data_IF_676831335459
#
_entry.id   IF_676831335459
#
_cell.length_a   1.000
_cell.length_b   1.000
_cell.length_c   1.000
_cell.angle_alpha   90.00
_cell.angle_beta   90.00
_cell.angle_gamma   90.00
#
_symmetry.space_group_name_H-M   'P 1'
#
loop_
_entity.id
_entity.type
_entity.pdbx_description
1 polymer ?
#
# COMPACT_ATOMS: atom_id res chain seq x y z
N UNK A 1 28.56 -15.85 8.88
CA UNK A 1 27.16 -15.44 8.85
C UNK A 1 26.97 -15.03 7.52
N UNK A 2 25.80 -14.38 7.37
CA UNK A 2 25.55 -13.53 6.53
C UNK A 2 26.25 -12.30 6.41
N UNK A 3 27.48 -11.89 5.88
CA UNK A 3 27.60 -9.76 6.28
C UNK A 3 26.50 -8.75 6.10
N UNK A 4 26.62 -8.26 6.68
CA UNK A 4 25.55 -7.31 6.64
C UNK A 4 26.07 -6.05 6.29
N UNK A 5 25.79 -5.18 5.05
CA UNK A 5 25.95 -3.79 4.94
C UNK A 5 24.62 -3.31 5.30
N UNK A 6 25.37 -1.48 5.69
CA UNK A 6 24.44 -0.89 6.68
C UNK A 6 24.76 0.46 6.22
N UNK A 7 23.83 1.20 5.45
CA UNK A 7 24.23 2.91 4.55
C UNK A 7 23.62 4.06 5.47
N UNK A 8 23.98 4.24 5.92
CA UNK A 8 23.72 6.07 6.02
C UNK A 8 22.85 6.84 5.32
N UNK A 9 21.55 7.63 5.49
CA UNK A 9 21.28 8.19 4.42
C UNK A 9 20.66 9.18 5.06
N UNK A 10 21.17 9.57 6.05
CA UNK A 10 21.25 11.12 6.71
C UNK A 10 19.72 11.48 7.71
N UNK A 11 20.20 12.45 8.36
CA UNK A 11 18.95 12.64 9.51
C UNK A 11 18.41 11.51 10.68
N UNK A 12 19.46 10.36 10.92
CA UNK A 12 19.51 9.52 11.64
C UNK A 12 18.60 8.01 10.63
N UNK A 13 18.72 8.06 9.72
CA UNK A 13 17.94 7.16 8.80
C UNK A 13 19.27 6.33 9.12
N UNK A 14 19.00 4.96 8.90
CA UNK A 14 20.00 3.67 7.95
C UNK A 14 19.09 2.62 7.36
N UNK A 15 20.30 2.12 6.49
CA UNK A 15 19.88 1.32 5.67
C UNK A 15 19.92 0.35 5.92
N UNK A 16 19.49 -0.97 5.87
CA UNK A 16 20.71 -2.51 6.74
C UNK A 16 20.01 -4.12 5.80
N UNK A 17 21.10 -4.08 5.11
CA UNK A 17 21.13 -5.19 4.15
C UNK A 17 21.97 -6.61 4.02
N UNK A 18 21.56 -7.55 3.71
CA UNK A 18 21.75 -9.06 4.50
C UNK A 18 21.73 -9.51 3.59
N UNK A 19 22.49 -10.75 3.04
CA UNK A 19 22.32 -11.36 1.67
C UNK A 19 21.90 -11.16 0.53
N UNK A 20 21.35 -11.48 -0.11
CA UNK A 20 21.26 -11.18 -1.40
C UNK A 20 19.93 -10.51 -1.18
N UNK A 21 19.81 -9.55 -1.07
CA UNK A 21 18.76 -8.21 -0.84
C UNK A 21 18.58 -7.75 -2.14
N UNK A 22 17.01 -8.13 -2.04
CA UNK A 22 16.18 -7.22 -3.41
C UNK A 22 16.65 -5.73 -4.09
N UNK A 23 16.64 -5.85 -4.97
CA UNK A 23 16.62 -4.31 -5.32
C UNK A 23 15.34 -3.59 -4.71
N UNK A 24 15.72 -2.42 -4.10
CA UNK A 24 14.65 -1.56 -3.28
C UNK A 24 13.55 -1.35 -4.34
N UNK A 25 12.47 -1.50 -4.01
CA UNK A 25 11.02 -1.28 -4.93
C UNK A 25 11.12 0.85 -4.49
N UNK A 26 12.13 1.03 -3.56
CA UNK A 26 12.11 2.72 -3.01
C UNK A 26 13.39 3.01 -3.89
N UNK A 27 13.15 4.28 -4.51
CA UNK A 27 13.95 5.23 -4.64
C UNK A 27 14.20 5.99 -3.29
N UNK A 28 15.98 5.39 -2.69
CA UNK A 28 16.00 6.37 -1.84
C UNK A 28 17.57 7.27 -2.51
N UNK A 29 17.41 8.62 -1.35
CA UNK A 29 19.05 9.08 -1.37
C UNK A 29 19.85 8.77 -1.43
N UNK A 30 21.02 9.11 -2.02
CA UNK A 30 22.97 8.78 -2.70
C UNK A 30 23.07 8.00 -0.82
N UNK A 31 24.01 7.25 -0.52
CA UNK A 31 24.38 7.06 0.69
C UNK A 31 25.55 8.28 1.19
N UNK A 32 25.50 8.32 2.44
CA UNK A 32 26.41 9.77 3.00
C UNK A 32 27.38 8.91 3.23
N UNK A 33 27.21 7.18 3.71
CA UNK A 33 28.42 6.81 4.86
C UNK A 33 27.97 5.34 4.48
N UNK A 34 28.92 4.39 4.34
CA UNK A 34 28.69 3.06 4.43
C UNK A 34 29.29 2.14 4.76
N UNK A 35 29.27 0.60 5.62
CA UNK A 35 30.26 -0.06 5.95
C UNK A 35 29.39 -1.33 5.76
N UNK A 36 30.11 -2.18 5.74
CA UNK A 36 29.78 -3.69 5.19
C UNK A 36 31.01 -4.62 6.47
N UNK A 37 30.07 -5.98 7.15
CA UNK A 37 30.97 -6.80 7.68
C UNK A 37 30.41 -7.42 8.83
N UNK A 38 30.94 -8.07 9.63
CA UNK A 38 30.46 -8.79 11.03
C UNK A 38 30.62 -8.26 12.01
N UNK A 39 31.44 -7.07 11.45
CA UNK A 39 32.13 -6.71 12.83
C UNK A 39 32.32 -4.78 12.22
N UNK A 40 31.48 -3.77 12.19
CA UNK A 40 31.94 -2.44 12.59
C UNK A 40 31.15 -1.72 13.34
N UNK A 41 31.20 -0.16 13.33
CA UNK A 41 30.90 1.02 14.32
C UNK A 41 30.45 1.86 12.77
N UNK A 42 28.87 2.53 12.77
CA UNK A 42 28.85 3.45 11.72
C UNK A 42 28.44 4.44 12.58
N UNK A 43 28.83 5.76 12.67
CA UNK A 43 27.62 7.15 13.36
C UNK A 43 27.07 7.87 12.31
N UNK A 44 25.76 8.30 12.60
CA UNK A 44 24.81 8.93 12.01
C UNK A 44 25.19 10.29 12.80
N UNK A 45 24.03 10.95 13.06
CA UNK A 45 24.20 12.72 13.14
C UNK A 45 23.65 12.18 15.27
N UNK A 46 23.22 11.47 15.51
CA UNK A 46 22.68 11.41 17.13
C UNK A 46 22.52 9.47 17.86
N UNK A 47 22.07 9.19 16.14
CA UNK A 47 22.33 7.25 16.55
C UNK A 47 23.58 6.78 16.02
N UNK A 48 24.17 6.22 16.45
CA UNK A 48 25.18 5.05 15.90
C UNK A 48 24.49 3.48 15.86
N UNK A 49 25.00 2.87 14.62
CA UNK A 49 24.75 1.32 14.31
C UNK A 49 25.96 0.56 14.77
N UNK A 50 25.89 -0.50 15.38
CA UNK A 50 26.84 -1.43 16.30
C UNK A 50 26.84 -2.76 15.61
N UNK A 51 27.37 -2.86 14.62
CA UNK A 51 27.73 -4.71 14.33
C UNK A 51 28.63 -5.23 15.26
N UNK A 52 28.66 -6.49 15.63
CA UNK A 52 29.65 -7.44 17.09
C UNK A 52 28.58 -8.82 16.56
N UNK A 53 29.70 -10.04 15.89
CA UNK A 53 29.70 -11.17 16.10
C UNK A 53 28.23 -11.51 14.99
N UNK A 54 27.93 -10.35 13.87
CA UNK A 54 27.02 -10.45 13.13
C UNK A 54 25.19 -9.95 13.68
N UNK A 55 25.56 -9.71 15.41
CA UNK A 55 24.30 -8.69 15.81
C UNK A 55 24.48 -7.48 15.05
N UNK A 56 23.45 -6.46 15.21
CA UNK A 56 23.37 -4.83 14.87
C UNK A 56 22.42 -4.62 15.87
N UNK A 57 22.89 -3.53 16.46
CA UNK A 57 21.70 -2.62 17.64
C UNK A 57 22.42 -0.97 16.92
N UNK A 58 21.32 -0.50 17.73
CA UNK A 58 21.82 0.96 17.50
C UNK A 58 21.38 1.61 18.47
N UNK A 59 22.33 2.72 18.82
CA UNK A 59 22.51 3.74 20.07
C UNK A 59 22.17 5.32 20.18
N UNK A 60 21.66 5.36 20.71
CA UNK A 60 21.38 7.04 21.28
C UNK A 60 21.91 7.22 22.76
N UNK A 61 23.69 7.96 22.49
CA UNK A 61 24.35 7.47 23.62
C UNK A 61 24.55 5.90 24.26
N UNK A 62 23.98 6.55 25.39
CA UNK A 62 24.12 5.13 26.18
C UNK A 62 22.73 4.12 25.93
N UNK A 63 21.46 4.48 25.57
CA UNK A 63 20.30 3.84 25.05
C UNK A 63 20.66 2.95 23.70
N UNK A 64 20.21 1.50 24.18
CA UNK A 64 20.22 0.86 23.07
C UNK A 64 18.80 0.46 22.42
N UNK A 65 18.83 0.60 21.43
CA UNK A 65 17.89 0.62 20.12
C UNK A 65 17.60 -0.59 19.13
N UNK A 66 16.56 -1.34 19.38
CA UNK A 66 16.57 -2.28 18.23
C UNK A 66 17.57 -3.69 18.29
N UNK A 67 18.10 -3.79 19.27
CA UNK A 67 19.31 -4.83 19.28
C UNK A 67 19.05 -6.24 18.69
N UNK A 68 19.78 -6.77 17.82
CA UNK A 68 19.24 -8.24 17.22
C UNK A 68 19.27 -9.46 18.77
N UNK A 69 18.90 -9.95 18.98
CA UNK A 69 18.29 -11.08 19.99
C UNK A 69 18.97 -12.17 19.47
N UNK A 70 19.66 -12.16 18.25
CA UNK A 70 20.38 -13.18 17.38
C UNK A 70 20.98 -12.58 15.87
N UNK A 71 21.94 -13.21 15.32
CA UNK A 71 22.35 -13.01 13.87
C UNK A 71 20.89 -13.10 13.14
N UNK A 72 20.82 -12.62 11.96
CA UNK A 72 19.40 -12.50 11.53
C UNK A 72 20.16 -14.34 10.42
N UNK A 73 18.79 -14.91 9.94
CA UNK A 73 18.54 -16.07 9.42
C UNK A 73 18.31 -15.89 8.16
N UNK A 74 19.19 -16.68 7.19
CA UNK A 74 18.38 -16.74 5.96
C UNK A 74 18.55 -18.37 5.75
N UNK A 75 17.38 -19.20 5.53
CA UNK A 75 17.54 -19.91 5.22
C UNK A 75 16.21 -20.96 4.22
N UNK A 76 16.24 -21.96 3.21
CA UNK A 76 15.48 -22.41 2.51
C UNK A 76 14.73 -21.15 1.66
N UNK A 77 15.54 -19.91 1.19
CA UNK A 77 14.63 -19.05 0.69
C UNK A 77 13.73 -18.27 1.41
N UNK A 78 14.06 -18.15 2.84
CA UNK A 78 13.23 -17.24 3.81
C UNK A 78 13.99 -16.91 4.52
N UNK A 79 13.61 -15.80 5.78
CA UNK A 79 14.03 -14.75 6.66
C UNK A 79 13.70 -14.85 8.14
N UNK A 80 14.52 -14.37 8.85
CA UNK A 80 14.03 -14.68 10.17
C UNK A 80 15.05 -13.55 10.87
N UNK A 81 14.29 -12.54 11.57
CA UNK A 81 15.14 -10.95 11.90
C UNK A 81 14.11 -11.43 13.40
N UNK A 82 15.08 -11.27 14.23
CA UNK A 82 15.18 -11.64 15.80
C UNK A 82 14.78 -10.40 17.06
N UNK A 83 14.55 -9.68 17.40
CA UNK A 83 14.58 -8.62 18.18
C UNK A 83 14.69 -8.25 19.65
N UNK A 84 15.69 -8.15 20.70
CA UNK A 84 14.86 -7.96 22.28
C UNK A 84 13.70 -6.80 21.91
N UNK A 85 12.97 -6.99 22.88
CA UNK A 85 11.82 -5.98 23.00
C UNK A 85 12.92 -4.81 24.40
N UNK A 86 12.60 -3.68 24.17
CA UNK A 86 12.54 -2.63 25.01
C UNK A 86 11.66 -2.86 25.95
N UNK A 87 12.13 -2.06 27.14
CA UNK A 87 10.69 -1.36 28.06
C UNK A 87 10.36 -0.81 27.81
N UNK A 88 9.32 -1.05 28.06
CA UNK A 88 7.82 0.34 27.27
C UNK A 88 7.90 0.45 26.40
N UNK A 89 8.41 -0.18 25.66
CA UNK A 89 7.82 0.05 24.06
C UNK A 89 6.59 -0.59 23.82
N UNK A 90 5.89 0.48 22.84
CA UNK A 90 4.79 0.30 22.31
C UNK A 90 4.24 0.28 21.05
N UNK A 91 3.75 -0.36 20.33
CA UNK A 91 3.94 -0.59 18.50
C UNK A 91 2.82 -0.05 17.98
N UNK A 92 2.93 0.42 16.59
CA UNK A 92 1.86 1.35 15.97
C UNK A 92 2.53 0.64 14.66
N UNK A 93 1.32 1.02 13.56
CA UNK A 93 1.35 0.46 11.99
C UNK A 93 1.18 -0.67 11.59
N UNK A 94 1.51 -1.47 10.60
CA UNK A 94 1.15 -3.06 10.30
C UNK A 94 -0.04 -2.76 9.30
N UNK A 95 -0.51 -1.99 8.56
CA UNK A 95 -1.58 -1.28 8.35
C UNK A 95 -2.05 -2.22 7.01
N UNK A 96 -3.03 -2.68 6.46
CA UNK A 96 -4.52 -2.33 6.96
C UNK A 96 -4.25 -3.54 7.75
N UNK A 97 -5.35 -3.21 8.74
CA UNK A 97 -5.64 -4.14 10.26
C UNK A 97 -6.86 -3.81 11.02
N UNK A 98 -7.91 -4.50 10.94
CA UNK A 98 -9.24 -4.16 11.72
C UNK A 98 -9.04 -4.39 13.59
N UNK A 99 -8.21 -4.93 13.66
CA UNK A 99 -7.52 -5.33 15.29
C UNK A 99 -6.93 -3.97 15.95
N UNK A 100 -6.72 -3.82 17.22
CA UNK A 100 -6.79 -2.74 18.24
C UNK A 100 -5.25 -2.19 17.09
N UNK A 101 -5.60 -0.79 17.81
CA UNK A 101 -4.68 0.15 16.70
C UNK A 101 -3.42 0.33 17.28
N UNK A 102 -3.01 -0.27 18.98
CA UNK A 102 -1.80 -0.24 19.52
C UNK A 102 -1.39 -2.44 19.03
N UNK A 103 -0.39 -2.32 18.48
CA UNK A 103 0.00 -3.67 18.03
C UNK A 103 0.83 -4.07 19.16
N UNK A 104 1.10 -4.40 20.58
CA UNK A 104 1.87 -5.19 21.35
C UNK A 104 1.37 -6.18 21.81
N UNK A 105 1.79 -7.40 22.13
CA UNK A 105 1.05 -8.49 22.28
C UNK A 105 0.27 -9.00 21.21
N UNK A 106 0.35 -8.72 19.79
CA UNK A 106 -0.05 -9.23 18.55
C UNK A 106 0.55 -9.97 17.52
N UNK A 107 0.55 -10.69 16.56
CA UNK A 107 0.73 -11.20 15.44
C UNK A 107 0.12 -10.42 14.22
N UNK A 108 0.90 -10.51 13.18
CA UNK A 108 0.20 -10.00 12.47
C UNK A 108 0.72 -10.52 10.99
N UNK A 109 -0.19 -11.16 10.00
CA UNK A 109 -0.11 -11.11 8.70
C UNK A 109 0.27 -10.13 7.57
N UNK A 110 1.28 -9.65 7.00
CA UNK A 110 1.21 -9.16 5.60
C UNK A 110 0.99 -9.66 4.47
N UNK A 111 -0.08 -9.76 4.15
CA UNK A 111 -0.47 -10.24 2.73
C UNK A 111 -1.70 -9.87 2.17
N UNK A 112 -1.75 -9.20 0.97
CA UNK A 112 -3.07 -8.64 0.62
C UNK A 112 -4.16 -9.54 0.08
N UNK A 113 -5.08 -9.41 1.04
CA UNK A 113 -6.52 -10.19 0.09
C UNK A 113 -8.03 -9.06 0.56
N UNK A 114 -8.85 -9.62 0.12
CA UNK A 114 -10.35 -9.45 0.16
C UNK A 114 -10.85 -10.62 0.34
N UNK A 115 -11.02 -10.23 2.05
CA UNK A 115 -12.07 -11.01 2.83
C UNK A 115 -13.43 -11.04 2.60
N UNK A 116 -13.98 -10.40 1.78
CA UNK A 116 -15.36 -10.37 1.49
C UNK A 116 -15.72 -9.38 2.55
N UNK A 117 -15.95 -10.03 3.69
CA UNK A 117 -16.64 -9.38 4.82
C UNK A 117 -15.33 -9.50 6.04
N UNK A 118 -15.50 -8.39 6.83
CA UNK A 118 -14.41 -8.63 8.54
C UNK A 118 -14.73 -8.66 9.57
N UNK A 119 -14.47 -8.78 10.65
CA UNK A 119 -14.16 -7.98 12.20
C UNK A 119 -13.03 -7.66 12.30
N UNK A 120 -13.64 -7.60 13.97
CA UNK A 120 -12.07 -7.26 14.69
C UNK A 120 -10.77 -8.18 15.13
N UNK A 121 -11.29 -9.59 14.60
CA UNK A 121 -9.94 -10.44 14.27
C UNK A 121 -9.92 -10.62 13.18
N UNK A 122 -10.11 -10.51 11.88
CA UNK A 122 -9.82 -10.84 10.43
C UNK A 122 -8.48 -10.13 10.42
N UNK A 123 -7.78 -11.11 9.78
CA UNK A 123 -6.07 -11.00 9.07
C UNK A 123 -5.59 -11.71 8.33
N UNK A 124 -5.68 -12.01 6.95
CA UNK A 124 -5.07 -10.64 6.56
C UNK A 124 -6.26 -9.44 6.01
N UNK A 125 -5.95 -8.57 4.94
CA UNK A 125 -7.09 -7.63 4.65
C UNK A 125 -6.56 -7.29 3.17
N UNK A 126 -6.93 -5.64 3.10
CA UNK A 126 -6.83 -5.54 1.88
C UNK A 126 -5.26 -4.82 0.96
N UNK A 127 -4.65 -4.69 2.04
CA UNK A 127 -3.34 -3.41 1.78
C UNK A 127 -2.24 -4.03 2.48
N UNK A 128 -1.18 -3.70 2.32
CA UNK A 128 -0.14 -4.34 3.57
C UNK A 128 1.08 -3.09 3.30
N UNK A 129 1.05 -2.71 4.73
CA UNK A 129 2.92 -1.65 4.86
C UNK A 129 3.29 -2.43 5.91
N UNK A 130 4.96 -2.51 5.28
CA UNK A 130 5.75 -3.74 6.50
C UNK A 130 6.55 -2.20 7.42
N UNK A 131 5.63 -1.23 8.01
CA UNK A 131 6.37 -0.44 8.69
C UNK A 131 5.85 -0.59 10.12
N UNK A 132 6.65 -0.62 11.08
CA UNK A 132 6.30 -0.69 12.87
C UNK A 132 6.72 1.00 13.08
N UNK A 133 5.65 1.48 13.60
CA UNK A 133 6.71 2.44 14.36
C UNK A 133 6.67 2.40 15.88
N UNK A 134 7.55 2.39 16.43
CA UNK A 134 7.98 2.31 17.60
C UNK A 134 8.31 3.35 18.64
N UNK A 135 7.29 3.56 19.67
CA UNK A 135 7.18 4.67 20.73
C UNK A 135 7.75 3.97 22.15
N UNK A 136 8.20 5.28 22.94
CA UNK A 136 8.31 4.73 24.06
C UNK A 136 8.86 6.12 24.77
N UNK A 137 9.40 5.97 26.19
CA UNK A 137 9.30 7.44 26.92
C UNK A 137 10.81 8.48 26.21
N UNK A 138 11.88 7.78 26.00
CA UNK A 138 13.04 8.82 25.63
C UNK A 138 12.83 8.92 24.24
N UNK A 139 11.72 8.62 23.56
CA UNK A 139 12.17 8.70 22.02
C UNK A 139 11.35 7.59 20.56
N UNK A 140 11.44 7.63 20.02
CA UNK A 140 10.27 6.43 18.75
C UNK A 140 11.70 6.46 17.80
N UNK A 141 11.50 5.63 17.30
CA UNK A 141 11.50 4.51 15.93
C UNK A 141 10.66 4.08 14.71
N UNK A 142 11.62 4.08 13.16
CA UNK A 142 10.46 3.07 12.64
C UNK A 142 11.32 2.02 12.16
N UNK A 143 11.03 0.99 12.13
CA UNK A 143 11.28 0.19 11.26
C UNK A 143 10.49 -0.65 10.06
N UNK A 144 11.33 -0.27 8.93
CA UNK A 144 10.51 -0.51 7.81
C UNK A 144 11.18 -1.80 7.29
N UNK A 145 10.24 -3.03 6.79
CA UNK A 145 10.83 -4.02 5.77
C UNK A 145 10.80 -3.48 4.47
N UNK A 146 11.75 -3.71 3.98
CA UNK A 146 11.70 -3.19 2.31
C UNK A 146 11.24 -4.77 1.66
N UNK A 147 10.05 -5.15 1.55
CA UNK A 147 9.72 -6.59 0.56
C UNK A 147 8.16 -6.33 0.31
N UNK A 148 8.06 -7.27 -1.45
CA UNK A 148 7.37 -6.87 -1.39
C UNK A 148 6.05 -8.33 -1.18
N UNK A 149 6.87 -9.51 -0.63
CA UNK A 149 6.44 -11.02 -0.49
C UNK A 149 5.86 -10.83 1.22
N UNK A 150 5.34 -11.60 1.21
CA UNK A 150 4.36 -12.20 2.26
C UNK A 150 4.90 -11.91 3.68
N UNK A 151 4.96 -11.35 4.41
CA UNK A 151 5.76 -11.99 5.95
C UNK A 151 4.64 -11.40 6.96
N UNK A 152 5.48 -11.42 7.90
CA UNK A 152 4.75 -12.08 9.56
C UNK A 152 5.40 -11.04 10.34
N UNK A 153 4.73 -10.28 11.32
CA UNK A 153 5.27 -9.63 12.65
C UNK A 153 4.58 -10.40 13.66
N UNK A 154 5.36 -10.64 13.92
CA UNK A 154 5.08 -11.46 15.68
C UNK A 154 5.71 -10.69 16.78
N UNK A 155 4.19 -10.30 17.60
CA UNK A 155 4.65 -8.77 18.73
C UNK A 155 4.45 -9.85 20.37
N UNK A 156 3.79 -10.89 19.92
CA UNK A 156 3.75 -11.39 21.39
C UNK A 156 4.46 -11.53 22.41
N UNK A 157 5.86 -12.38 22.03
CA UNK A 157 7.02 -12.63 22.74
C UNK A 157 8.06 -11.77 23.56
N UNK A 158 8.84 -12.22 24.25
CA UNK A 158 9.90 -11.60 24.74
C UNK A 158 10.60 -10.52 23.98
N UNK A 159 10.50 -11.87 22.47
CA UNK A 159 11.63 -11.04 21.15
C UNK A 159 10.68 -10.53 20.58
N UNK A 160 10.75 -9.99 19.39
CA UNK A 160 10.15 -9.41 18.30
C UNK A 160 10.18 -10.30 17.32
N UNK A 161 9.92 -11.08 16.19
CA UNK A 161 9.94 -11.82 15.49
C UNK A 161 9.69 -11.14 13.99
N UNK A 162 10.46 -10.91 12.96
CA UNK A 162 9.95 -10.61 11.67
C UNK A 162 10.57 -11.84 10.77
N UNK A 163 9.34 -12.39 10.13
CA UNK A 163 9.77 -13.44 9.11
C UNK A 163 9.30 -12.99 7.88
N UNK A 164 9.79 -14.07 6.68
CA UNK A 164 8.95 -13.76 5.53
C UNK A 164 9.72 -14.62 4.49
N UNK A 165 9.59 -14.77 3.13
CA UNK A 165 9.91 -15.07 2.02
C UNK A 165 10.97 -14.29 1.25
N UNK A 166 12.44 -14.82 1.20
CA UNK A 166 13.59 -14.25 0.54
C UNK A 166 14.93 -14.47 0.68
N UNK A 167 15.71 -14.56 -0.19
CA UNK A 167 16.97 -14.88 -0.14
C UNK A 167 18.21 -13.81 0.57
N UNK A 168 17.24 -12.64 0.53
CA UNK A 168 17.80 -11.46 1.52
C UNK A 168 16.81 -11.00 1.98
N UNK A 169 17.36 -9.79 3.11
CA UNK A 169 17.00 -8.72 3.79
C UNK A 169 17.08 -7.30 3.44
N UNK A 170 16.15 -6.24 3.42
CA UNK A 170 16.72 -5.05 3.29
C UNK A 170 15.60 -4.52 4.25
N UNK A 171 15.58 -3.74 5.11
CA UNK A 171 15.20 -2.68 5.56
C UNK A 171 15.84 -1.62 5.99
N UNK A 172 14.78 -0.48 6.57
CA UNK A 172 15.07 0.92 7.18
C UNK A 172 15.01 0.86 8.70
N UNK A 173 16.08 1.40 9.49
CA UNK A 173 15.73 1.39 10.39
C UNK A 173 15.46 3.65 10.75
N UNK A 174 14.58 4.28 11.32
CA UNK A 174 14.35 5.76 11.39
C UNK A 174 14.49 6.14 12.72
N UNK A 175 15.19 6.95 13.22
CA UNK A 175 15.58 7.39 14.45
C UNK A 175 14.46 8.71 14.33
N UNK A 176 13.79 9.06 15.65
CA UNK A 176 12.98 10.83 15.38
C UNK A 176 12.88 10.63 17.06
N UNK A 177 13.03 11.99 17.56
CA UNK A 177 12.59 11.95 19.63
C UNK A 177 10.66 12.10 19.69
N UNK A 178 10.02 12.42 18.22
CA UNK A 178 8.57 12.14 18.14
C UNK A 178 8.62 11.53 17.44
N UNK A 179 6.95 10.42 17.47
CA UNK A 179 6.22 9.76 16.31
C UNK A 179 6.17 10.81 15.32
N UNK A 180 5.99 11.67 15.13
CA UNK A 180 5.69 12.50 13.77
C UNK A 180 6.60 12.77 13.33
N UNK A 181 8.14 12.75 13.83
CA UNK A 181 9.16 12.88 12.66
C UNK A 181 10.02 11.66 12.43
N UNK A 182 9.39 10.70 12.94
CA UNK A 182 9.42 9.06 12.22
C UNK A 182 8.94 9.04 11.20
N UNK A 183 7.90 9.66 11.50
CA UNK A 183 6.88 9.40 10.35
C UNK A 183 6.46 10.63 8.84
N UNK A 184 7.70 11.45 9.12
CA UNK A 184 7.75 12.90 7.99
C UNK A 184 8.87 12.16 7.35
N UNK A 185 10.17 11.53 8.36
CA UNK A 185 11.11 10.99 7.55
C UNK A 185 10.64 9.70 6.79
N UNK A 186 10.22 8.44 7.33
CA UNK A 186 9.50 7.70 6.33
C UNK A 186 8.51 8.13 5.04
N UNK A 187 7.82 9.12 5.26
CA UNK A 187 6.91 9.24 3.91
C UNK A 187 7.76 9.73 3.16
N UNK A 188 8.82 11.03 3.74
CA UNK A 188 9.74 11.70 2.39
C UNK A 188 10.22 10.26 1.39
N UNK A 189 10.55 9.50 2.43
CA UNK A 189 11.32 8.25 1.76
C UNK A 189 10.36 7.46 0.62
N UNK A 190 9.07 6.86 1.26
CA UNK A 190 8.36 5.94 0.32
C UNK A 190 7.06 6.65 -0.24
N UNK A 191 7.35 8.36 -0.67
CA UNK A 191 5.92 9.01 -1.03
C UNK A 191 4.97 10.10 0.18
N UNK A 192 5.06 10.89 -0.12
CA UNK A 192 3.73 11.88 0.70
C UNK A 192 2.59 11.74 -0.03
N UNK A 193 1.58 11.47 0.49
CA UNK A 193 0.32 11.81 0.01
C UNK A 193 0.19 13.24 -0.43
N UNK A 194 -0.45 13.49 -1.62
CA UNK A 194 -0.58 14.79 -2.96
C UNK A 194 -1.42 15.29 -1.72
N UNK A 195 -1.42 16.72 -1.66
CA UNK A 195 -2.44 17.61 -1.41
C UNK A 195 -3.89 17.12 -2.14
N UNK A 196 -5.04 16.36 -1.84
CA UNK A 196 -6.24 16.26 -2.58
C UNK A 196 -7.17 17.57 -2.85
N UNK A 197 -7.89 17.46 -3.84
CA UNK A 197 -8.30 18.40 -4.65
C UNK A 197 -9.12 18.76 -3.10
N UNK A 198 -9.76 20.39 -2.96
CA UNK A 198 -10.79 20.83 -2.24
C UNK A 198 -12.19 19.98 -1.50
N UNK A 199 -12.92 19.55 -2.64
CA UNK A 199 -13.76 19.08 -2.76
C UNK A 199 -13.91 17.29 -1.87
N UNK A 200 -12.99 16.51 -2.07
CA UNK A 200 -12.61 15.38 -2.12
C UNK A 200 -12.34 15.27 -0.31
N UNK A 201 -12.50 16.65 0.32
CA UNK A 201 -12.16 16.73 2.04
C UNK A 201 -13.96 16.91 2.38
N UNK A 202 -15.19 17.11 1.32
CA UNK A 202 -16.36 16.99 1.55
C UNK A 202 -16.64 15.54 1.98
N UNK A 203 -18.27 15.95 2.35
CA UNK A 203 -19.38 14.90 2.63
C UNK A 203 -19.38 14.07 0.83
N UNK A 204 -19.33 13.01 0.82
CA UNK A 204 -19.30 11.87 -0.22
C UNK A 204 -20.62 11.22 0.30
N UNK A 205 -20.96 10.67 -1.18
CA UNK A 205 -22.76 9.89 -1.22
C UNK A 205 -22.40 8.63 -2.09
N UNK A 206 -22.14 7.43 -1.89
CA UNK A 206 -22.21 6.34 -2.25
C UNK A 206 -22.89 4.98 -1.82
N UNK A 207 -22.76 3.89 -3.03
CA UNK A 207 -23.79 2.75 -2.36
C UNK A 207 -23.14 1.90 -3.65
N UNK A 208 -23.51 0.60 -3.15
CA UNK A 208 -23.97 -0.26 -4.37
C UNK A 208 -25.22 -1.04 -3.82
N UNK A 209 -26.36 -1.05 -5.16
CA UNK A 209 -26.00 0.47 -6.25
C UNK A 209 -27.25 1.63 -5.94
N UNK A 210 -27.39 2.11 -6.56
CA UNK A 210 -28.25 3.35 -7.57
C UNK A 210 -29.31 2.66 -9.02
N UNK A 211 -30.47 2.22 -8.81
CA UNK A 211 -31.45 2.43 -9.92
C UNK A 211 -31.24 3.10 -10.72
N UNK A 212 -30.10 3.95 -11.78
CA UNK A 212 -30.08 4.50 -12.61
C UNK A 212 -29.75 5.82 -12.24
N UNK A 213 -29.89 6.90 -14.13
CA UNK A 213 -29.84 8.16 -13.42
C UNK A 213 -31.00 9.34 -13.07
N UNK A 214 -31.88 8.54 -12.79
CA UNK A 214 -32.88 8.99 -11.92
C UNK A 214 -32.94 9.29 -10.48
N UNK A 215 -32.29 7.99 -10.20
CA UNK A 215 -32.39 8.03 -8.62
C UNK A 215 -31.36 9.00 -8.40
N UNK A 216 -30.29 8.60 -8.80
CA UNK A 216 -28.94 9.69 -8.55
C UNK A 216 -29.62 11.11 -8.76
N UNK A 217 -30.38 11.46 -9.41
CA UNK A 217 -30.50 13.02 -9.78
C UNK A 217 -31.54 13.09 -8.42
N UNK A 218 -32.52 12.30 -7.99
CA UNK A 218 -32.79 12.68 -7.44
C UNK A 218 -32.75 12.87 -5.62
N UNK A 219 -31.58 11.96 -5.71
CA UNK A 219 -30.45 11.76 -4.45
C UNK A 219 -30.18 13.66 -4.74
N UNK A 220 -29.27 13.73 -5.07
CA UNK A 220 -28.69 14.99 -5.46
C UNK A 220 -29.42 16.04 -5.32
N UNK A 221 -30.50 16.06 -6.03
CA UNK A 221 -31.86 17.02 -5.25
C UNK A 221 -31.78 17.26 -4.24
N UNK A 222 -32.19 16.17 -3.41
CA UNK A 222 -32.72 15.82 -1.93
C UNK A 222 -31.37 16.53 -1.03
N UNK A 223 -30.50 16.09 -1.30
CA UNK A 223 -29.13 16.69 -0.72
C UNK A 223 -29.38 18.31 -0.36
N UNK A 224 -29.59 18.70 -1.43
CA UNK A 224 -30.10 20.68 -1.93
C UNK A 224 -31.00 20.93 -0.94
N UNK A 225 -32.62 20.11 -1.73
CA UNK A 225 -33.17 20.59 -0.90
C UNK A 225 -33.16 20.69 0.60
N UNK A 226 -32.42 19.85 1.15
CA UNK A 226 -32.10 19.28 3.19
C UNK A 226 -31.51 20.28 3.40
N UNK A 227 -31.04 21.01 2.36
CA UNK A 227 -29.56 21.83 2.76
C UNK A 227 -28.48 20.85 3.44
N UNK A 228 -28.08 19.49 3.23
CA UNK A 228 -27.00 19.17 3.61
C UNK A 228 -26.00 19.23 2.78
N UNK A 229 -24.81 19.44 3.21
CA UNK A 229 -23.39 19.51 2.52
C UNK A 229 -23.32 18.02 2.13
N UNK A 230 -22.97 18.40 0.57
CA UNK A 230 -22.23 16.86 -0.28
C UNK A 230 -21.74 17.47 -1.60
N UNK A 231 -20.36 17.02 -1.49
CA UNK A 231 -19.26 17.30 -2.94
C UNK A 231 -18.90 16.46 -4.08
N UNK A 232 -19.40 15.04 -3.76
CA UNK A 232 -19.50 13.86 -4.26
C UNK A 232 -20.31 12.95 -4.48
N UNK A 233 -20.63 12.48 -5.61
CA UNK A 233 -21.22 10.87 -5.96
C UNK A 233 -20.88 10.21 -6.55
N UNK A 234 -20.86 9.19 -6.03
CA UNK A 234 -20.18 7.27 -6.67
C UNK A 234 -20.55 7.04 -7.28
N UNK A 235 -20.39 6.71 -8.47
CA UNK A 235 -21.63 6.01 -9.38
C UNK A 235 -20.83 4.29 -8.98
N UNK A 236 -21.11 3.07 -8.40
CA UNK A 236 -21.01 2.03 -8.19
C UNK A 236 -20.87 1.31 -9.52
N UNK A 237 -20.75 -0.25 -9.24
CA UNK A 237 -20.69 -1.18 -10.48
C UNK A 237 -21.53 -1.35 -12.03
N UNK A 238 -23.07 -0.59 -11.67
CA UNK A 238 -24.31 -0.67 -12.15
C UNK A 238 -24.02 0.17 -13.17
N UNK A 239 -23.25 1.42 -12.85
CA UNK A 239 -23.63 2.56 -14.55
C UNK A 239 -22.75 1.74 -15.47
N UNK A 240 -22.07 0.65 -15.46
CA UNK A 240 -21.06 0.04 -16.27
C UNK A 240 -21.81 -1.08 -17.42
N UNK A 241 -21.99 -0.96 -18.41
CA UNK A 241 -22.53 -2.33 -19.01
C UNK A 241 -22.14 -3.45 -18.87
N UNK A 242 -22.98 -4.11 -18.12
CA UNK A 242 -22.57 -5.39 -17.92
C UNK A 242 -21.51 -5.94 -17.17
N UNK A 243 -20.85 -4.77 -16.35
CA UNK A 243 -19.98 -4.84 -15.10
C UNK A 243 -19.00 -4.67 -16.09
N UNK A 244 -18.85 -4.34 -17.22
CA UNK A 244 -17.52 -3.92 -18.12
C UNK A 244 -17.03 -2.45 -17.66
N UNK A 245 -15.81 -2.56 -16.70
CA UNK A 245 -14.78 -1.20 -16.64
C UNK A 245 -15.00 -0.19 -18.01
N UNK A 246 -14.61 0.91 -18.11
CA UNK A 246 -14.71 1.34 -18.96
C UNK A 246 -15.85 1.82 -19.83
N UNK A 247 -17.14 1.28 -19.45
CA UNK A 247 -18.50 1.12 -20.73
C UNK A 247 -19.76 2.26 -19.33
N UNK A 248 -21.11 2.32 -20.56
CA UNK A 248 -21.45 3.20 -19.70
C UNK A 248 -23.16 2.10 -20.24
N UNK A 249 -24.07 1.90 -18.67
CA UNK A 249 -25.10 1.20 -19.57
C UNK A 249 -26.12 1.91 -19.82
N UNK A 250 -26.28 1.63 -21.13
CA UNK A 250 -27.49 2.12 -21.93
C UNK A 250 -28.81 2.06 -21.66
N UNK A 251 -28.77 1.33 -20.28
CA UNK A 251 -30.36 0.76 -19.70
C UNK A 251 -30.88 2.33 -18.58
N UNK A 252 -29.31 2.14 -17.48
CA UNK A 252 -29.85 2.77 -16.67
C UNK A 252 -28.90 4.10 -16.89
N UNK A 253 -28.01 4.32 -17.38
CA UNK A 253 -27.60 5.87 -17.54
C UNK A 253 -27.08 5.89 -19.16
N UNK A 254 -28.23 6.41 -19.80
CA UNK A 254 -28.18 6.10 -21.65
C UNK A 254 -27.22 7.52 -21.84
N UNK A 255 -27.56 8.31 -21.21
CA UNK A 255 -26.67 9.95 -21.17
C UNK A 255 -25.93 10.42 -19.99
N UNK A 256 -24.74 9.45 -19.98
CA UNK A 256 -24.23 10.05 -18.81
C UNK A 256 -23.57 11.81 -18.84
N UNK A 257 -23.18 12.05 -19.81
CA UNK A 257 -22.78 13.56 -20.08
C UNK A 257 -23.35 14.33 -19.71
N UNK A 258 -24.97 14.37 -20.03
CA UNK A 258 -26.05 15.30 -19.37
C UNK A 258 -26.34 14.79 -17.75
N UNK A 259 -26.16 13.72 -17.30
CA UNK A 259 -26.42 13.38 -16.11
C UNK A 259 -25.36 14.25 -15.10
N UNK A 260 -24.02 14.01 -15.53
CA UNK A 260 -22.93 14.59 -14.87
C UNK A 260 -22.99 16.20 -15.29
N UNK A 261 -23.38 16.84 -16.09
CA UNK A 261 -23.43 18.19 -16.43
C UNK A 261 -24.76 18.78 -15.31
N UNK A 262 -25.49 18.24 -15.18
CA UNK A 262 -27.25 18.42 -14.30
C UNK A 262 -26.34 18.25 -12.88
N UNK A 263 -25.65 16.97 -12.79
CA UNK A 263 -24.56 16.93 -11.33
C UNK A 263 -23.99 18.12 -10.82
N UNK A 264 -23.04 18.62 -11.88
CA UNK A 264 -22.27 19.87 -11.92
C UNK A 264 -22.71 20.79 -11.57
N UNK A 265 -23.81 21.20 -12.04
CA UNK A 265 -24.44 22.62 -11.82
C UNK A 265 -25.96 22.79 -10.71
N UNK A 266 -25.43 21.48 -9.93
CA UNK A 266 -25.95 21.42 -8.55
C UNK A 266 -24.32 20.84 -7.28
N UNK A 267 -23.37 21.61 -8.05
CA UNK A 267 -22.34 21.83 -7.17
C UNK A 267 -21.64 20.07 -7.07
N UNK A 268 -22.16 18.81 -7.54
CA UNK A 268 -21.59 17.59 -7.54
C UNK A 268 -20.44 17.43 -8.39
N UNK A 269 -19.46 16.13 -7.81
CA UNK A 269 -18.56 15.60 -8.60
C UNK A 269 -19.13 14.22 -8.99
N UNK A 270 -18.71 13.25 -9.84
CA UNK A 270 -18.45 12.37 -10.33
C UNK A 270 -17.55 11.85 -10.39
N UNK A 271 -17.48 10.65 -9.18
CA UNK A 271 -16.83 9.71 -9.29
C UNK A 271 -16.90 7.98 -9.79
N UNK A 272 -16.34 7.49 -10.35
CA UNK A 272 -17.01 6.36 -10.85
C UNK A 272 -15.82 5.27 -10.34
N UNK A 273 -16.36 4.01 -9.65
CA UNK A 273 -15.23 2.42 -9.48
C UNK A 273 -14.81 2.73 -10.81
N UNK A 274 -14.15 2.15 -10.94
CA UNK A 274 -12.99 1.23 -11.89
C UNK A 274 -12.51 -0.25 -11.31
N UNK A 275 -12.59 -1.59 -11.64
CA UNK A 275 -12.00 -2.61 -11.35
C UNK A 275 -10.75 -2.86 -11.96
N UNK A 276 -10.12 -3.63 -12.12
CA UNK A 276 -8.48 -4.19 -12.24
C UNK A 276 -8.90 -5.51 -13.33
N UNK A 277 -9.98 -6.23 -12.86
CA UNK A 277 -10.05 -6.86 -13.65
C UNK A 277 -11.25 -6.69 -15.36
N UNK A 278 -10.77 -6.98 -16.44
CA UNK A 278 -11.57 -6.82 -17.64
C UNK A 278 -12.03 -8.19 -18.51
N UNK A 279 -13.26 -7.93 -18.35
CA UNK A 279 -14.03 -9.15 -18.87
C UNK A 279 -13.03 -10.19 -20.36
N UNK A 280 -13.19 -11.29 -20.16
CA UNK A 280 -12.71 -11.59 -21.26
C UNK A 280 -13.58 -12.00 -22.32
N UNK A 281 -13.58 -10.81 -22.80
CA UNK A 281 -15.05 -11.28 -24.30
C UNK A 281 -14.59 -10.64 -25.78
N UNK A 282 -14.42 -11.23 -26.45
CA UNK A 282 -13.57 -10.71 -27.78
C UNK A 282 -14.87 -9.96 -28.18
N UNK A 283 -14.47 -8.31 -29.19
CA UNK A 283 -14.95 -6.87 -29.45
C UNK A 283 -15.22 -6.29 -28.42
N UNK A 284 -14.67 -6.42 -26.82
CA UNK A 284 -14.50 -5.27 -26.05
C UNK A 284 -12.92 -5.78 -26.16
N UNK A 285 -12.97 -3.65 -26.48
CA UNK A 285 -11.99 -2.89 -26.71
C UNK A 285 -10.84 -2.87 -26.22
N UNK A 286 -11.00 -2.81 -24.67
CA UNK A 286 -9.74 -3.39 -23.61
C UNK A 286 -9.25 -4.81 -23.86
N UNK A 287 -9.99 -5.57 -23.91
CA UNK A 287 -9.27 -7.00 -24.01
C UNK A 287 -8.79 -7.05 -24.74
N UNK A 288 -9.42 -6.62 -26.32
CA UNK A 288 -9.02 -7.32 -27.62
C UNK A 288 -7.64 -6.45 -27.68
N UNK A 289 -7.32 -5.05 -27.03
CA UNK A 289 -5.83 -4.34 -27.36
C UNK A 289 -5.02 -5.14 -26.43
N UNK A 290 -5.48 -5.04 -25.08
CA UNK A 290 -4.60 -5.85 -24.15
C UNK A 290 -3.69 -7.55 -24.52
N UNK A 291 -4.88 -8.08 -25.10
CA UNK A 291 -4.37 -9.25 -25.71
C UNK A 291 -3.31 -9.39 -27.07
N UNK A 292 -4.04 -8.40 -28.17
CA UNK A 292 -2.60 -8.23 -29.30
C UNK A 292 -1.25 -7.68 -28.44
N UNK A 293 -1.48 -6.71 -27.38
CA UNK A 293 -0.39 -6.31 -27.08
C UNK A 293 0.37 -6.73 -25.92
N UNK A 294 -0.04 -8.12 -25.54
CA UNK A 294 0.44 -9.08 -24.58
C UNK A 294 0.19 -8.70 -22.99
N UNK A 295 -0.60 -7.30 -22.69
CA UNK A 295 -0.39 -6.58 -21.48
C UNK A 295 -0.95 -7.04 -20.58
N UNK A 296 -1.42 -8.16 -20.88
CA UNK A 296 -2.06 -8.83 -19.45
C UNK A 296 -0.97 -10.07 -18.66
N UNK A 297 -1.28 -10.41 -17.13
CA UNK A 297 -0.20 -11.52 -16.43
C UNK A 297 -0.58 -12.82 -17.26
N UNK A 298 0.46 -13.60 -17.19
CA UNK A 298 0.41 -14.29 -17.92
C UNK A 298 0.70 -16.27 -16.57
N UNK A 299 0.51 -17.07 -16.83
CA UNK A 299 1.03 -18.05 -16.49
C UNK A 299 2.33 -18.88 -17.04
N UNK A 300 3.47 -19.42 -16.00
CA UNK A 300 4.55 -19.80 -16.43
C UNK A 300 4.38 -20.39 -17.98
N UNK A 301 4.09 -21.04 -18.09
CA UNK A 301 3.50 -22.15 -19.71
C UNK A 301 2.93 -20.90 -20.63
N UNK A 302 3.16 -19.26 -20.34
CA UNK A 302 3.14 -18.04 -21.36
C UNK A 302 1.83 -17.95 -21.95
N UNK A 303 0.54 -19.03 -20.93
CA UNK A 303 -0.66 -18.30 -20.91
C UNK A 303 -1.16 -17.29 -20.48
N UNK A 304 -2.11 -16.60 -21.16
CA UNK A 304 -2.69 -15.57 -20.34
C UNK A 304 -3.65 -15.89 -19.21
N UNK A 305 -3.47 -15.08 -17.79
CA UNK A 305 -3.50 -15.86 -16.37
C UNK A 305 -5.28 -15.23 -16.56
N UNK A 306 -6.61 -15.83 -16.39
CA UNK A 306 -7.82 -15.62 -16.01
C UNK A 306 -8.35 -15.75 -14.67
N UNK A 307 -9.17 -14.83 -14.16
CA UNK A 307 -9.90 -15.16 -12.62
C UNK A 307 -11.26 -14.68 -13.19
N UNK A 308 -11.92 -14.86 -12.31
CA UNK A 308 -13.66 -14.64 -12.16
C UNK A 308 -13.79 -13.21 -11.65
N UNK A 309 -14.32 -12.02 -11.86
CA UNK A 309 -14.88 -11.35 -10.83
C UNK A 309 -16.43 -10.79 -11.62
N UNK A 310 -16.98 -9.29 -11.63
CA UNK A 310 -18.44 -8.90 -11.75
C UNK A 310 -18.64 -9.34 -12.93
N UNK A 311 -17.68 -8.78 -13.74
CA UNK A 311 -18.04 -9.36 -15.57
C UNK A 311 -18.12 -10.53 -15.82
N UNK A 312 -17.65 -12.01 -14.77
CA UNK A 312 -17.68 -13.32 -15.27
C UNK A 312 -16.20 -13.24 -15.17
N UNK A 313 -15.91 -14.32 -16.32
CA UNK A 313 -14.24 -14.54 -16.80
C UNK A 313 -13.47 -13.18 -17.05
N UNK A 314 -12.47 -12.96 -16.16
CA UNK A 314 -11.84 -11.33 -16.21
C UNK A 314 -9.98 -11.96 -16.43
N UNK A 315 -9.54 -11.30 -17.20
CA UNK A 315 -8.00 -11.00 -17.28
C UNK A 315 -7.43 -9.53 -16.21
N UNK A 316 -6.29 -9.99 -16.43
CA UNK A 316 -5.44 -8.50 -15.40
C UNK A 316 -4.52 -8.14 -16.12
N UNK A 317 -4.62 -6.59 -16.29
CA UNK A 317 -3.36 -6.08 -16.73
C UNK A 317 -2.29 -6.25 -15.74
N UNK A 318 -0.75 -6.43 -16.16
CA UNK A 318 0.30 -6.03 -15.26
C UNK A 318 1.12 -5.04 -14.93
N UNK A 319 0.33 -4.39 -14.14
CA UNK A 319 1.05 -2.88 -13.72
C UNK A 319 2.25 -2.79 -13.63
N UNK A 320 3.05 -3.49 -13.00
CA UNK A 320 4.54 -3.81 -13.43
C UNK A 320 5.42 -3.06 -14.31
N UNK A 321 4.44 -3.59 -15.80
CA UNK A 321 5.19 -2.46 -17.18
C UNK A 321 4.51 -1.03 -17.41
N UNK A 322 5.55 -0.35 -17.53
CA UNK A 322 5.34 1.24 -17.92
C UNK A 322 4.17 1.13 -18.85
N UNK A 323 4.56 0.91 -19.92
CA UNK A 323 3.90 0.68 -21.25
C UNK A 323 2.07 0.22 -20.56
N UNK A 324 1.85 -0.91 -20.01
CA UNK A 324 0.73 -1.30 -19.37
C UNK A 324 0.35 -0.12 -18.45
N UNK A 325 0.68 0.52 -17.56
CA UNK A 325 0.14 1.83 -16.85
C UNK A 325 -0.15 2.93 -18.12
N UNK A 326 0.89 3.44 -19.08
CA UNK A 326 -0.23 3.98 -20.03
C UNK A 326 -1.41 3.98 -20.70
N UNK A 327 -1.41 2.61 -21.26
CA UNK A 327 -2.26 2.13 -21.96
C UNK A 327 -3.81 1.86 -20.98
N UNK A 328 -3.72 1.67 -19.70
CA UNK A 328 -4.66 1.78 -18.54
C UNK A 328 -5.08 3.40 -18.85
N UNK A 329 -4.26 4.05 -18.85
CA UNK A 329 -4.59 5.61 -18.41
C UNK A 329 -5.25 6.42 -19.74
N UNK A 330 -4.97 5.11 -20.85
CA UNK A 330 -5.30 6.05 -22.36
C UNK A 330 -7.19 5.03 -22.28
N UNK A 331 -7.60 4.12 -21.06
CA UNK A 331 -8.63 3.95 -21.46
C UNK A 331 -9.65 4.51 -20.44
N UNK A 332 -9.28 5.60 -19.50
CA UNK A 332 -10.06 6.62 -18.80
C UNK A 332 -10.18 7.61 -19.58
N UNK A 333 -9.93 7.90 -20.79
CA UNK A 333 -10.91 8.80 -21.66
C UNK A 333 -12.33 8.50 -22.02
N UNK A 334 -12.50 7.96 -21.76
CA UNK A 334 -14.00 7.30 -21.86
C UNK A 334 -14.46 7.97 -20.54
N UNK A 335 -14.49 7.96 -19.34
CA UNK A 335 -14.44 8.02 -18.23
C UNK A 335 -14.74 10.24 -17.94
N UNK A 336 -13.57 10.48 -18.07
CA UNK A 336 -12.94 11.75 -17.95
C UNK A 336 -13.44 12.58 -18.90
N UNK A 337 -13.33 11.93 -20.56
CA UNK A 337 -13.89 12.80 -21.40
C UNK A 337 -15.56 13.11 -21.27
N UNK A 338 -16.15 12.73 -20.48
CA UNK A 338 -17.62 12.62 -20.15
C UNK A 338 -17.60 13.35 -19.20
N UNK A 339 -16.74 14.00 -17.79
CA UNK A 339 -16.54 14.64 -16.91
C UNK A 339 -16.87 14.28 -15.25
N UNK A 340 -16.53 12.38 -15.59
CA UNK A 340 -16.06 11.85 -14.45
C UNK A 340 -14.99 12.95 -13.72
N UNK A 341 -15.22 13.22 -12.44
CA UNK A 341 -13.95 14.04 -11.76
C UNK A 341 -12.61 12.82 -10.63
N UNK A 342 -12.89 11.55 -10.75
CA UNK A 342 -12.10 10.80 -10.24
C UNK A 342 -12.74 9.22 -10.13
#
# INVERSE_FOLDING_TARGET
MAAQRVEYLGEDVFRVEIGEAPSMLLQLPASLRQVAGEEFRLEGEKVEVLCSAGRLEFRLGALVLFPDAEPPKLEGGKFLISKYRGAGERYYGLGEKARRFERSGQRFELRNRDPFTYNRSTDPLYFSVPFLLVCRREGSYGFFLDTASDCVFDLRGERLLFSGEGRGIAYLFIHGPKPSQVLEKFTRLVGRAPLPPLWALGYHQSRFSYDGEREVLRIAREFRRRQIPCDAIYLDIDYMEGYRCFTWSTRLFPDPERLIGELKKLGFKVVTIVDPGLKAEKGYKPFDEGLEKGYFLKHEDGTVFTGYVWPGRCVFADFAREEVREWWASLHSELLGRGVAG
#
